data_IF_178887278469
#
_entry.id   IF_178887278469
#
_cell.length_a   1.000
_cell.length_b   1.000
_cell.length_c   1.000
_cell.angle_alpha   90.00
_cell.angle_beta   90.00
_cell.angle_gamma   90.00
#
_symmetry.space_group_name_H-M   'P 1'
#
loop_
_entity.id
_entity.type
_entity.pdbx_description
1 polymer ?
#
# COMPACT_ATOMS: atom_id res chain seq x y z
N UNK A 1 -29.37 -18.57 47.00
CA UNK A 1 -29.05 -18.49 45.47
C UNK A 1 -27.88 -18.08 44.67
N UNK A 2 -27.42 -18.50 43.55
CA UNK A 2 -26.55 -18.93 42.74
C UNK A 2 -26.31 -17.08 42.47
N UNK A 3 -24.48 -17.20 42.40
CA UNK A 3 -24.04 -15.79 41.57
C UNK A 3 -24.69 -16.15 40.19
N UNK A 4 -24.36 -14.75 39.46
CA UNK A 4 -24.58 -14.67 38.17
C UNK A 4 -23.45 -13.87 37.69
N UNK A 5 -22.33 -14.32 38.02
CA UNK A 5 -21.06 -13.50 37.06
C UNK A 5 -21.52 -13.25 35.64
N UNK A 6 -21.43 -12.00 35.42
CA UNK A 6 -21.38 -10.95 34.09
C UNK A 6 -20.75 -11.98 32.47
N UNK A 7 -22.03 -12.11 31.82
CA UNK A 7 -22.02 -12.68 30.51
C UNK A 7 -20.82 -11.94 30.34
N UNK A 8 -20.45 -12.87 28.56
CA UNK A 8 -18.95 -12.64 27.89
C UNK A 8 -19.14 -11.34 27.20
N UNK A 9 -18.13 -10.30 27.17
CA UNK A 9 -17.37 -10.75 25.74
C UNK A 9 -15.96 -10.78 25.76
N UNK A 10 -15.52 -11.48 24.51
CA UNK A 10 -14.47 -11.53 24.36
C UNK A 10 -13.42 -10.45 24.02
N UNK A 11 -12.51 -10.53 24.33
CA UNK A 11 -11.11 -9.29 23.80
C UNK A 11 -11.32 -9.37 22.53
N UNK A 12 -12.56 -8.24 22.11
CA UNK A 12 -11.86 -7.83 20.80
C UNK A 12 -10.79 -6.63 21.11
N UNK A 13 -9.37 -7.20 20.83
CA UNK A 13 -8.23 -6.20 20.17
C UNK A 13 -8.58 -5.27 19.34
N UNK A 14 -9.15 -4.60 19.64
CA UNK A 14 -9.14 -2.92 18.44
C UNK A 14 -7.58 -2.87 18.83
N UNK A 15 -7.50 -3.29 17.18
CA UNK A 15 -6.31 -3.68 16.39
C UNK A 15 -6.21 -2.04 15.91
N UNK A 16 -6.41 -0.98 16.40
CA UNK A 16 -5.81 0.30 16.04
C UNK A 16 -4.48 0.27 15.64
N UNK A 17 -3.96 -0.16 14.34
CA UNK A 17 -3.39 -0.41 13.36
C UNK A 17 -2.74 1.15 13.23
N UNK A 18 -3.18 1.97 13.73
CA UNK A 18 -2.03 3.18 13.25
C UNK A 18 -2.22 3.53 11.53
N UNK A 19 -3.01 3.31 10.88
CA UNK A 19 -3.36 3.99 9.33
C UNK A 19 -2.62 5.32 9.04
N UNK A 20 -1.83 5.43 9.50
CA UNK A 20 -1.17 6.99 10.18
C UNK A 20 -0.52 6.92 8.82
N UNK A 21 0.42 6.52 7.59
CA UNK A 21 0.89 6.78 7.14
C UNK A 21 1.44 5.72 6.00
N UNK A 22 0.32 4.23 5.80
CA UNK A 22 1.19 3.25 4.85
C UNK A 22 0.08 2.13 4.82
N UNK A 23 0.46 1.18 3.71
CA UNK A 23 0.00 0.01 3.47
C UNK A 23 0.97 -1.22 3.82
N UNK A 24 1.16 -2.43 4.40
CA UNK A 24 1.69 -3.61 4.10
C UNK A 24 0.68 -4.70 3.93
N UNK A 25 1.25 -5.57 3.31
CA UNK A 25 0.10 -6.96 3.08
C UNK A 25 0.68 -7.45 1.68
N UNK A 26 -0.47 -8.24 1.34
CA UNK A 26 -0.39 -9.15 0.20
C UNK A 26 -0.97 -7.94 -1.22
N UNK A 27 -0.34 -8.22 -2.38
CA UNK A 27 -0.82 -7.05 -3.47
C UNK A 27 -0.94 -7.63 -4.93
N UNK A 28 -1.20 -7.53 -5.95
CA UNK A 28 -1.15 -8.03 -7.11
C UNK A 28 -0.28 -6.70 -7.87
N UNK A 29 0.87 -7.49 -8.65
CA UNK A 29 1.37 -6.75 -9.69
C UNK A 29 1.28 -7.05 -11.02
N UNK A 30 0.96 -6.29 -11.85
CA UNK A 30 0.89 -6.01 -13.30
C UNK A 30 2.14 -5.32 -13.66
N UNK A 31 2.87 -5.79 -14.81
CA UNK A 31 4.01 -5.16 -15.26
C UNK A 31 3.35 -4.73 -16.64
N UNK A 32 3.84 -3.22 -16.89
CA UNK A 32 3.55 -2.84 -18.55
C UNK A 32 3.70 -3.80 -19.54
N UNK A 33 4.52 -4.73 -19.17
CA UNK A 33 4.92 -5.75 -20.78
C UNK A 33 3.14 -6.41 -20.84
N UNK A 34 3.16 -5.90 -21.93
CA UNK A 34 1.96 -6.57 -23.26
C UNK A 34 1.30 -8.21 -22.84
N UNK A 35 2.54 -8.99 -22.53
CA UNK A 35 2.29 -10.25 -22.29
C UNK A 35 2.59 -10.53 -20.55
N UNK A 36 2.74 -9.51 -19.84
CA UNK A 36 2.69 -10.00 -18.24
C UNK A 36 1.52 -10.25 -17.21
N UNK A 37 1.62 -11.15 -16.81
CA UNK A 37 0.46 -11.84 -15.82
C UNK A 37 0.55 -10.92 -14.71
N UNK A 38 -0.27 -11.08 -13.97
CA UNK A 38 -0.32 -10.15 -12.53
C UNK A 38 0.63 -11.35 -11.50
N UNK A 39 1.27 -10.58 -10.90
CA UNK A 39 2.33 -11.26 -10.08
C UNK A 39 1.43 -10.96 -8.80
N UNK A 40 1.27 -11.88 -7.47
CA UNK A 40 0.97 -12.26 -6.36
C UNK A 40 1.94 -11.74 -5.53
N UNK A 41 1.99 -10.82 -4.76
CA UNK A 41 3.59 -9.86 -4.23
C UNK A 41 3.24 -9.41 -2.52
N UNK A 42 3.88 -9.71 -2.22
CA UNK A 42 4.08 -8.95 -0.61
C UNK A 42 4.42 -7.55 -0.89
N UNK A 43 3.63 -6.59 -0.35
CA UNK A 43 4.43 -4.94 -0.51
C UNK A 43 4.57 -4.67 1.16
N UNK A 44 5.29 -3.71 1.21
CA UNK A 44 5.39 -2.40 2.42
C UNK A 44 5.43 -0.95 1.68
N UNK A 45 4.39 -0.42 1.52
CA UNK A 45 4.40 0.86 1.17
C UNK A 45 3.97 1.79 2.39
N UNK A 46 4.41 3.17 2.38
CA UNK A 46 4.41 4.41 2.68
C UNK A 46 3.86 5.64 1.49
N UNK A 47 3.14 6.13 2.44
CA UNK A 47 3.61 7.87 1.78
C UNK A 47 3.03 8.82 2.37
N UNK A 48 3.30 10.50 1.90
CA UNK A 48 3.22 11.38 2.39
C UNK A 48 1.99 12.30 1.09
N UNK A 49 1.20 13.19 1.32
CA UNK A 49 0.79 14.54 1.09
C UNK A 49 2.08 15.48 0.67
N UNK A 50 2.88 15.67 -0.43
CA UNK A 50 3.78 16.83 -0.83
C UNK A 50 3.39 17.97 -1.02
N UNK A 51 2.91 19.30 -0.02
CA UNK A 51 2.07 20.61 -0.12
C UNK A 51 2.75 20.87 -1.65
N UNK A 52 4.07 20.77 -1.85
CA UNK A 52 4.76 21.55 -3.11
C UNK A 52 4.19 21.40 -4.42
N UNK A 53 3.85 20.22 -4.68
CA UNK A 53 3.44 19.45 -5.91
C UNK A 53 1.77 19.15 -5.64
N UNK A 54 1.03 19.31 -4.47
CA UNK A 54 0.06 19.00 -4.44
C UNK A 54 -0.30 17.45 -4.67
N UNK A 55 0.22 16.75 -4.48
CA UNK A 55 0.21 15.16 -4.81
C UNK A 55 0.76 14.31 -3.73
N UNK A 56 -0.38 13.49 -3.73
CA UNK A 56 0.73 11.95 -2.58
C UNK A 56 1.51 11.26 -3.64
N UNK A 57 2.80 11.51 -2.78
CA UNK A 57 3.80 10.61 -3.25
C UNK A 57 3.71 9.77 -1.85
N UNK A 58 4.24 8.10 -2.41
CA UNK A 58 3.88 7.10 -1.82
C UNK A 58 5.33 6.54 -2.85
N UNK A 59 5.74 5.50 -1.52
CA UNK A 59 6.80 4.32 -1.70
C UNK A 59 7.29 3.05 -1.03
N UNK A 60 7.58 2.34 -1.60
CA UNK A 60 7.63 0.82 -0.66
C UNK A 60 8.87 0.13 -1.15
N UNK A 61 8.18 -1.25 -0.49
CA UNK A 61 9.20 -2.39 -1.42
C UNK A 61 8.49 -3.45 -1.66
N UNK A 62 8.88 -4.47 -2.70
CA UNK A 62 8.28 -5.61 -3.11
C UNK A 62 9.33 -6.51 -2.32
N UNK A 63 8.58 -7.22 -1.70
CA UNK A 63 9.33 -8.40 -1.04
C UNK A 63 9.71 -9.69 -2.36
N UNK A 64 11.26 -10.24 -2.31
CA UNK A 64 11.43 -10.93 -3.26
C UNK A 64 10.55 -11.92 -3.80
N UNK A 65 10.13 -11.92 -4.93
CA UNK A 65 9.55 -12.54 -6.16
C UNK A 65 10.23 -12.82 -7.37
N UNK A 66 10.33 -14.55 -7.69
CA UNK A 66 10.86 -15.01 -8.72
C UNK A 66 10.21 -14.64 -9.81
N UNK A 67 9.29 -14.31 -10.01
CA UNK A 67 8.27 -13.67 -11.20
C UNK A 67 8.83 -12.78 -11.72
N UNK A 68 9.06 -11.72 -11.25
CA UNK A 68 9.50 -10.27 -10.69
C UNK A 68 11.56 -10.27 -11.18
N UNK A 69 11.84 -11.01 -10.39
CA UNK A 69 13.44 -11.36 -10.85
C UNK A 69 13.38 -11.90 -12.45
N UNK A 70 12.33 -12.81 -13.15
CA UNK A 70 12.06 -13.20 -14.09
C UNK A 70 12.16 -12.22 -15.17
N UNK A 71 11.31 -11.56 -14.76
CA UNK A 71 10.58 -10.36 -15.67
C UNK A 71 11.31 -9.48 -15.83
N UNK A 72 11.91 -8.76 -14.91
CA UNK A 72 12.53 -7.64 -14.66
C UNK A 72 14.16 -7.62 -14.50
N UNK A 73 14.76 -8.54 -14.21
CA UNK A 73 15.94 -9.33 -14.43
C UNK A 73 16.83 -8.19 -14.12
N UNK A 74 16.59 -7.57 -12.99
CA UNK A 74 17.14 -6.73 -11.73
C UNK A 74 17.41 -4.97 -12.43
N UNK A 75 16.44 -4.47 -13.49
CA UNK A 75 16.05 -3.78 -14.27
C UNK A 75 14.78 -3.08 -13.61
N UNK A 76 14.96 -1.56 -14.21
CA UNK A 76 13.67 -0.86 -14.15
C UNK A 76 12.40 -1.04 -14.76
N UNK A 77 11.46 -1.21 -14.29
CA UNK A 77 10.18 -1.23 -14.91
C UNK A 77 9.11 -0.69 -14.14
N UNK A 78 7.77 -0.46 -15.01
CA UNK A 78 6.54 0.05 -14.44
C UNK A 78 5.73 -1.10 -14.18
N UNK A 79 4.61 -0.95 -13.04
CA UNK A 79 3.80 -1.89 -12.85
C UNK A 79 2.46 -0.84 -12.16
N UNK A 80 1.50 -1.57 -12.87
CA UNK A 80 0.01 -1.47 -11.66
C UNK A 80 0.39 -2.32 -10.50
N UNK A 81 0.10 -1.41 -9.53
CA UNK A 81 0.14 -1.87 -7.98
C UNK A 81 -1.15 -2.28 -7.65
N UNK A 82 -2.29 -3.68 -7.64
CA UNK A 82 -3.30 -3.62 -7.22
C UNK A 82 -3.06 -4.07 -5.69
N UNK A 83 -4.25 -3.51 -4.33
CA UNK A 83 -4.36 -3.59 -3.45
C UNK A 83 -5.58 -3.81 -2.87
N UNK A 84 -6.35 -4.55 -2.02
CA UNK A 84 -7.30 -4.53 -1.35
C UNK A 84 -8.26 -3.21 -1.86
N UNK A 85 -7.04 -2.05 -1.35
CA UNK A 85 -7.72 -0.74 -0.99
C UNK A 85 -7.65 -0.06 -2.10
N UNK A 86 -6.88 -0.44 -3.04
CA UNK A 86 -7.05 0.62 -4.72
C UNK A 86 -5.88 -0.07 -5.81
N UNK A 87 -5.80 0.86 -6.39
CA UNK A 87 -4.52 0.75 -7.75
C UNK A 87 -3.48 2.08 -8.08
N UNK A 88 -2.61 1.74 -8.14
CA UNK A 88 -1.71 2.68 -8.80
C UNK A 88 -0.55 1.81 -9.69
N UNK A 89 -0.26 2.89 -10.37
CA UNK A 89 0.95 2.37 -11.55
C UNK A 89 2.07 3.11 -9.76
N UNK A 90 3.37 2.59 -10.38
CA UNK A 90 4.65 2.29 -9.61
C UNK A 90 5.56 2.02 -10.32
N UNK A 91 6.85 2.53 -10.42
CA UNK A 91 8.17 2.60 -10.88
C UNK A 91 8.36 1.73 -9.92
N UNK A 92 8.74 0.28 -10.40
CA UNK A 92 9.66 -0.16 -9.78
C UNK A 92 11.31 -0.11 -9.93
N UNK A 93 12.01 0.35 -9.29
CA UNK A 93 13.68 0.68 -9.06
C UNK A 93 14.45 -0.15 -8.28
N UNK A 94 15.67 0.16 -8.76
CA UNK A 94 16.72 -0.14 -7.95
C UNK A 94 16.65 -1.72 -7.11
N UNK A 95 17.34 -3.33 -7.44
CA UNK A 95 17.31 -4.05 -6.65
C UNK A 95 18.63 -3.64 -5.16
N UNK A 96 17.93 -3.72 -4.41
CA UNK A 96 19.09 -3.52 -3.31
C UNK A 96 20.12 -5.22 -3.41
N UNK A 97 21.10 -5.18 -2.47
CA UNK A 97 22.03 -6.12 -2.56
C UNK A 97 21.63 -7.84 -2.05
N UNK A 98 19.86 -8.15 -1.38
CA UNK A 98 19.00 -8.87 -1.39
C UNK A 98 18.05 -9.39 -2.15
N UNK A 99 17.94 -8.14 -3.45
CA UNK A 99 16.96 -8.82 -3.99
C UNK A 99 15.32 -8.34 -4.16
N UNK A 100 15.49 -7.31 -3.06
CA UNK A 100 14.12 -6.44 -3.17
C UNK A 100 13.82 -5.15 -3.84
N UNK A 101 12.93 -5.08 -4.62
CA UNK A 101 12.55 -4.13 -5.49
C UNK A 101 11.89 -3.00 -4.55
N UNK A 102 12.39 -1.56 -4.98
CA UNK A 102 11.95 -0.60 -4.49
C UNK A 102 11.28 0.35 -5.33
N UNK A 103 9.41 -0.11 -5.30
CA UNK A 103 8.10 0.92 -5.89
C UNK A 103 7.91 1.95 -5.25
N UNK A 104 8.08 2.86 -6.59
CA UNK A 104 7.73 4.80 -6.13
C UNK A 104 6.36 4.98 -6.92
N UNK A 105 5.53 5.43 -6.94
CA UNK A 105 4.77 6.18 -7.59
C UNK A 105 4.01 7.80 -6.28
N UNK A 106 3.20 8.38 -7.34
CA UNK A 106 2.69 9.37 -7.44
C UNK A 106 1.25 9.65 -8.36
N UNK A 107 0.29 9.07 -6.81
CA UNK A 107 -1.04 9.17 -7.20
C UNK A 107 -1.80 8.95 -6.36
N UNK A 108 -3.57 9.49 -6.40
CA UNK A 108 -4.68 8.61 -5.43
C UNK A 108 -3.98 7.35 -4.76
N UNK A 109 -3.69 7.10 -3.55
CA UNK A 109 -3.05 6.31 -3.20
C UNK A 109 -3.77 4.96 -3.18
N UNK A 110 -3.32 4.06 -3.55
CA UNK A 110 -4.24 2.44 -3.70
C UNK A 110 -4.64 1.83 -2.16
N UNK A 111 -4.91 3.03 -1.65
CA UNK A 111 -5.60 2.51 -0.01
C UNK A 111 -6.52 3.53 0.31
N UNK A 112 -7.14 3.32 1.65
CA UNK A 112 -8.06 3.99 1.81
C UNK A 112 -7.62 5.50 2.83
N UNK A 113 -7.25 6.80 1.89
CA UNK A 113 -7.15 7.71 2.52
C UNK A 113 -8.23 8.45 3.56
N UNK A 114 -7.99 7.87 4.82
CA UNK A 114 -9.16 8.85 5.71
C UNK A 114 -9.88 9.95 5.26
N UNK A 115 -11.21 10.20 5.30
CA UNK A 115 -11.69 11.22 5.15
C UNK A 115 -11.41 11.88 5.85
N UNK A 116 -10.66 12.73 6.17
CA UNK A 116 -9.65 13.88 6.82
C UNK A 116 -9.70 15.30 6.76
N UNK A 117 -9.76 15.63 4.98
CA UNK A 117 -9.21 16.51 4.11
C UNK A 117 -10.00 16.93 3.51
N UNK A 118 -11.49 16.91 3.50
CA UNK A 118 -12.43 17.44 2.67
C UNK A 118 -13.67 18.49 3.46
N UNK A 119 -13.55 18.36 4.68
CA UNK A 119 -14.44 19.45 5.42
C UNK A 119 -14.00 20.63 6.06
N UNK A 120 -12.59 20.87 5.96
CA UNK A 120 -12.23 21.94 6.56
C UNK A 120 -12.14 23.19 6.20
N UNK A 121 -12.70 23.77 4.96
CA UNK A 121 -13.25 24.94 4.62
C UNK A 121 -14.74 25.36 3.75
N UNK A 122 -15.83 25.07 5.11
CA UNK A 122 -16.91 25.82 5.06
C UNK A 122 -17.64 25.77 6.64
N UNK A 123 -16.52 27.01 6.89
CA UNK A 123 -17.06 27.18 8.61
C UNK A 123 -17.08 29.10 8.35
N UNK A 124 -17.27 29.55 7.27
CA UNK A 124 -17.13 30.88 7.24
C UNK A 124 -18.19 31.66 6.49
N UNK A 125 -19.70 31.87 6.67
CA UNK A 125 -19.78 33.14 7.00
C UNK A 125 -21.70 32.71 7.39
#
# INVERSE_FOLDING_TARGET
MTTPPTDAHDHDAHDDHDDEDGYRGPASLRLESADAEPLEVEVTLRGHFEPLDGRYHWYGRVAVHPGLEAALGGRKGTGLLTTPHGEAVGELSDVDPWGRYRIVGTSTPPFAVGAGDLLAEESSR
#
